data_IF_603418617522
#
_entry.id   IF_603418617522
#
_cell.length_a   1.000
_cell.length_b   1.000
_cell.length_c   1.000
_cell.angle_alpha   90.00
_cell.angle_beta   90.00
_cell.angle_gamma   90.00
#
_symmetry.space_group_name_H-M   'P 1'
#
loop_
_entity.id
_entity.type
_entity.pdbx_description
1 polymer ?
#
# COMPACT_ATOMS: atom_id res chain seq x y z
N UNK A 1 -41.94 -7.07 3.70
CA UNK A 1 -40.49 -7.37 3.42
C UNK A 1 -40.09 -7.68 2.28
N UNK A 2 -38.80 -7.37 1.69
CA UNK A 2 -38.03 -7.11 0.83
C UNK A 2 -37.78 -8.42 0.21
N UNK A 3 -37.29 -8.21 -0.61
CA UNK A 3 -36.51 -9.78 -1.20
C UNK A 3 -35.32 -9.97 -0.24
N UNK A 4 -34.88 -8.82 -0.02
CA UNK A 4 -33.56 -9.02 0.38
C UNK A 4 -33.11 -8.95 2.16
N UNK A 5 -34.01 -8.37 2.71
CA UNK A 5 -34.88 -8.92 4.56
C UNK A 5 -35.12 -10.13 4.26
N UNK A 6 -35.14 -10.87 3.15
CA UNK A 6 -35.76 -12.57 3.58
C UNK A 6 -34.65 -13.34 3.30
N UNK A 7 -33.55 -13.32 2.10
CA UNK A 7 -32.14 -13.21 1.91
C UNK A 7 -31.45 -13.39 3.06
N UNK A 8 -31.20 -12.68 3.81
CA UNK A 8 -30.26 -12.22 5.17
C UNK A 8 -30.76 -13.29 6.35
N UNK A 9 -32.42 -13.05 6.20
CA UNK A 9 -33.19 -14.17 7.49
C UNK A 9 -32.68 -15.18 7.07
N UNK A 10 -32.57 -16.09 6.21
CA UNK A 10 -32.82 -17.74 5.49
C UNK A 10 -31.44 -17.62 6.02
N UNK A 11 -30.45 -16.82 5.44
CA UNK A 11 -28.83 -17.02 4.84
C UNK A 11 -28.19 -16.83 6.85
N UNK A 12 -29.02 -16.51 7.27
CA UNK A 12 -28.01 -16.14 8.81
C UNK A 12 -26.43 -15.50 8.75
N UNK A 13 -25.80 -16.37 9.50
CA UNK A 13 -24.16 -15.89 9.36
C UNK A 13 -23.73 -15.62 7.82
N UNK A 14 -24.37 -16.71 7.10
CA UNK A 14 -23.85 -16.65 5.99
C UNK A 14 -23.85 -15.56 4.91
N UNK A 15 -24.65 -14.63 5.33
CA UNK A 15 -25.37 -13.11 4.99
C UNK A 15 -23.15 -12.30 4.59
N UNK A 16 -22.81 -12.50 5.95
CA UNK A 16 -21.28 -12.09 6.37
C UNK A 16 -20.41 -12.44 5.53
N UNK A 17 -20.27 -13.78 4.86
CA UNK A 17 -19.41 -14.34 4.54
C UNK A 17 -19.93 -13.70 3.07
N UNK A 18 -21.29 -13.90 2.27
CA UNK A 18 -21.00 -13.09 1.49
C UNK A 18 -20.43 -11.79 1.14
N UNK A 19 -21.05 -11.12 2.07
CA UNK A 19 -20.49 -9.87 2.12
C UNK A 19 -19.10 -9.30 2.44
N UNK A 20 -18.44 -10.06 2.92
CA UNK A 20 -17.01 -10.27 3.04
C UNK A 20 -16.25 -10.72 1.43
N UNK A 21 -16.32 -12.00 0.62
CA UNK A 21 -16.04 -11.70 -0.43
C UNK A 21 -16.10 -10.71 -1.24
N UNK A 22 -17.78 -10.19 -1.26
CA UNK A 22 -18.03 -9.02 -2.05
C UNK A 22 -17.28 -7.77 -2.52
N UNK A 23 -16.75 -7.71 -0.75
CA UNK A 23 -15.96 -6.49 -0.56
C UNK A 23 -14.11 -6.80 -0.96
N UNK A 24 -13.68 -8.36 -0.86
CA UNK A 24 -12.43 -8.62 -1.39
C UNK A 24 -12.69 -8.68 -2.79
N UNK A 25 -13.73 -8.92 -3.41
CA UNK A 25 -13.84 -8.69 -5.00
C UNK A 25 -13.87 -7.39 -5.60
N UNK A 26 -14.55 -6.60 -4.48
CA UNK A 26 -14.67 -5.17 -5.57
C UNK A 26 -13.06 -4.68 -5.22
N UNK A 27 -12.15 -5.30 -3.81
CA UNK A 27 -10.97 -5.01 -4.24
C UNK A 27 -10.24 -5.32 -5.30
N UNK A 28 -10.30 -6.40 -6.01
CA UNK A 28 -9.89 -6.37 -7.48
C UNK A 28 -9.99 -5.33 -8.21
N UNK A 29 -11.34 -4.70 -8.42
CA UNK A 29 -11.72 -4.31 -9.65
C UNK A 29 -11.18 -2.41 -9.13
N UNK A 30 -11.55 -2.39 -8.11
CA UNK A 30 -10.68 -0.83 -7.47
C UNK A 30 -9.53 -1.14 -6.45
N UNK A 31 -8.47 -1.18 -7.35
CA UNK A 31 -7.30 -1.73 -6.24
C UNK A 31 -7.11 -0.16 -4.91
N UNK A 32 -6.73 -0.57 -3.55
CA UNK A 32 -7.21 0.45 -2.62
C UNK A 32 -6.33 0.10 -1.04
N UNK A 33 -6.63 -1.35 -1.08
CA UNK A 33 -6.82 -1.96 0.29
C UNK A 33 -7.70 -1.71 1.39
N UNK A 34 -8.71 -0.89 1.23
CA UNK A 34 -9.39 -0.62 1.85
C UNK A 34 -10.72 -1.59 2.28
N UNK A 35 -11.29 -2.30 0.96
CA UNK A 35 -12.22 -3.10 1.12
C UNK A 35 -11.72 -4.54 1.67
N UNK A 36 -10.23 -4.50 1.24
CA UNK A 36 -10.06 -5.88 2.21
C UNK A 36 -10.31 -5.70 3.73
N UNK A 37 -9.94 -4.46 4.31
CA UNK A 37 -10.20 -4.55 5.90
C UNK A 37 -11.30 -4.70 6.01
N UNK A 38 -12.42 -4.62 5.41
CA UNK A 38 -13.84 -4.38 5.91
C UNK A 38 -14.34 -6.03 5.46
N UNK A 39 -13.73 -6.64 4.31
CA UNK A 39 -13.66 -8.16 3.94
C UNK A 39 -13.37 -8.89 5.05
N UNK A 40 -12.37 -8.80 5.04
CA UNK A 40 -12.01 -9.66 6.21
C UNK A 40 -12.87 -9.45 7.47
N UNK A 41 -12.86 -7.95 8.04
CA UNK A 41 -13.95 -7.85 9.32
C UNK A 41 -15.37 -8.76 9.10
N UNK A 42 -15.83 -8.52 8.25
CA UNK A 42 -16.91 -9.35 8.15
C UNK A 42 -16.89 -10.75 7.86
N UNK A 43 -15.72 -11.46 7.41
CA UNK A 43 -15.67 -13.31 7.45
C UNK A 43 -15.25 -13.30 8.91
N UNK A 44 -14.85 -12.43 9.62
CA UNK A 44 -14.51 -12.74 11.31
C UNK A 44 -15.62 -12.57 11.99
N UNK A 45 -16.54 -11.39 11.63
CA UNK A 45 -17.71 -11.63 11.70
C UNK A 45 -18.61 -12.37 11.99
N UNK A 46 -18.95 -13.05 10.45
CA UNK A 46 -19.85 -14.44 9.88
C UNK A 46 -19.21 -15.44 11.02
N UNK A 47 -17.78 -15.63 10.67
CA UNK A 47 -17.21 -16.62 11.59
C UNK A 47 -17.71 -17.02 13.10
N UNK A 48 -17.55 -16.09 13.59
CA UNK A 48 -17.98 -15.75 14.93
C UNK A 48 -19.21 -15.65 15.10
N UNK A 49 -20.65 -15.51 14.28
CA UNK A 49 -21.96 -15.73 14.27
C UNK A 49 -22.18 -17.10 14.18
N UNK A 50 -21.30 -17.81 13.70
CA UNK A 50 -21.72 -19.79 13.90
C UNK A 50 -21.18 -20.24 15.25
N UNK A 51 -20.56 -19.44 16.35
CA UNK A 51 -20.50 -20.32 17.49
C UNK A 51 -20.98 -19.57 18.41
N UNK A 52 -21.77 -18.15 18.22
CA UNK A 52 -22.09 -16.96 19.17
C UNK A 52 -23.77 -16.88 18.58
N UNK A 53 -24.85 -16.67 19.08
CA UNK A 53 -25.89 -16.42 18.60
C UNK A 53 -25.68 -15.28 18.89
N UNK A 54 -25.72 -14.34 17.55
CA UNK A 54 -25.58 -12.67 18.01
C UNK A 54 -26.93 -11.70 17.44
N UNK A 55 -27.38 -11.02 18.18
CA UNK A 55 -28.36 -10.22 17.30
C UNK A 55 -27.19 -9.38 16.26
N UNK A 56 -28.32 -9.01 14.92
CA UNK A 56 -27.97 -8.16 14.18
C UNK A 56 -27.01 -6.87 14.26
N UNK A 57 -27.73 -6.51 15.78
CA UNK A 57 -27.08 -5.17 16.37
C UNK A 57 -25.94 -5.26 16.50
N UNK A 58 -25.60 -6.46 17.44
CA UNK A 58 -24.45 -6.69 17.95
C UNK A 58 -23.43 -7.15 16.76
N UNK A 59 -23.44 -7.89 15.96
CA UNK A 59 -22.94 -8.15 14.69
C UNK A 59 -22.18 -7.07 14.30
N UNK A 60 -23.07 -6.00 14.13
CA UNK A 60 -22.76 -4.78 13.49
C UNK A 60 -21.99 -3.60 13.93
N UNK A 61 -21.95 -3.90 15.43
CA UNK A 61 -21.43 -3.09 16.21
C UNK A 61 -19.69 -4.22 16.74
N UNK A 62 -19.64 -5.21 16.20
CA UNK A 62 -18.40 -5.74 16.72
C UNK A 62 -17.70 -5.67 15.07
N UNK A 63 -18.55 -5.41 13.97
CA UNK A 63 -18.29 -5.45 12.48
C UNK A 63 -17.24 -4.12 12.09
N UNK A 64 -18.12 -2.62 12.96
CA UNK A 64 -17.58 -1.81 12.85
C UNK A 64 -16.21 -1.66 14.02
N UNK A 65 -16.03 -2.42 14.98
CA UNK A 65 -14.98 -1.79 15.58
C UNK A 65 -13.46 -3.01 14.88
N UNK A 66 -14.15 -4.52 14.57
CA UNK A 66 -13.07 -4.92 13.35
C UNK A 66 -12.80 -4.56 12.45
N UNK A 67 -13.67 -3.35 11.93
CA UNK A 67 -13.09 -2.80 10.28
C UNK A 67 -12.39 -1.58 10.74
N UNK A 68 -12.43 -0.80 11.90
CA UNK A 68 -11.43 0.13 12.54
C UNK A 68 -10.13 -0.08 12.80
N UNK A 69 -9.89 -1.44 13.60
CA UNK A 69 -9.19 -2.14 14.19
C UNK A 69 -8.03 -2.47 13.06
N UNK A 70 -8.91 -3.26 12.19
CA UNK A 70 -8.11 -3.84 10.62
C UNK A 70 -7.16 -2.74 9.99
N UNK A 71 -8.31 -1.45 9.89
CA UNK A 71 -7.59 -0.66 9.10
C UNK A 71 -6.17 0.28 9.85
N UNK A 72 -6.53 0.17 11.08
CA UNK A 72 -5.21 0.59 11.80
C UNK A 72 -4.06 -0.32 11.91
N UNK A 73 -4.55 -1.42 12.21
CA UNK A 73 -3.31 -2.51 11.90
C UNK A 73 -2.61 -2.80 10.39
N UNK A 74 -4.04 -3.06 9.40
CA UNK A 74 -3.17 -2.81 7.97
C UNK A 74 -2.60 -1.46 7.72
N UNK A 75 -2.66 -0.50 7.76
CA UNK A 75 -2.15 0.94 7.44
C UNK A 75 -0.52 0.47 8.36
N UNK A 76 -0.49 0.53 9.53
CA UNK A 76 0.93 0.08 10.60
C UNK A 76 1.70 -1.23 9.34
N UNK A 77 1.08 -1.85 9.37
CA UNK A 77 1.24 -3.63 8.58
C UNK A 77 2.37 -2.71 7.34
N UNK A 78 1.27 -2.39 6.76
CA UNK A 78 1.59 -1.86 5.25
C UNK A 78 3.19 -0.95 5.22
N UNK A 79 2.84 0.22 6.41
CA UNK A 79 4.08 0.97 6.42
C UNK A 79 5.48 0.48 7.12
N UNK A 80 5.16 -0.66 7.20
CA UNK A 80 6.41 -1.70 8.22
C UNK A 80 7.07 -2.58 6.95
N UNK A 81 6.53 -3.08 6.04
CA UNK A 81 6.24 -3.13 5.07
C UNK A 81 6.99 -2.59 3.92
N UNK A 82 6.32 -1.60 3.57
CA UNK A 82 7.41 -0.45 3.03
C UNK A 82 8.73 0.41 3.97
N UNK A 83 8.77 0.14 4.53
CA UNK A 83 9.89 0.67 5.10
C UNK A 83 11.40 -0.58 5.15
N UNK A 84 10.55 -2.31 5.18
CA UNK A 84 11.55 -3.61 5.40
C UNK A 84 11.64 -3.41 3.70
N UNK A 85 10.91 -3.51 2.94
CA UNK A 85 11.16 -4.12 1.47
C UNK A 85 12.11 -3.33 0.35
N UNK A 86 12.33 -1.88 1.20
CA UNK A 86 13.43 -1.36 -0.24
C UNK A 86 14.02 -0.23 0.88
N UNK A 87 15.71 -0.41 0.68
CA UNK A 87 16.40 0.86 0.45
C UNK A 87 15.62 1.82 0.24
N UNK A 88 15.57 2.54 0.76
CA UNK A 88 14.81 4.34 -0.16
C UNK A 88 15.53 5.00 -1.31
N UNK A 89 16.80 4.32 -1.63
CA UNK A 89 17.57 4.94 -2.45
C UNK A 89 17.66 4.16 -3.64
N UNK A 90 16.08 3.52 -4.50
CA UNK A 90 15.93 3.36 -5.46
C UNK A 90 15.13 4.42 -6.21
N UNK A 91 13.85 5.24 -5.26
CA UNK A 91 13.38 6.58 -5.99
C UNK A 91 14.48 7.54 -5.42
N UNK A 92 15.42 7.44 -4.62
CA UNK A 92 16.50 8.71 -4.53
C UNK A 92 18.03 7.50 -5.22
N UNK A 93 17.93 7.31 -6.35
CA UNK A 93 19.57 7.00 -6.66
C UNK A 93 20.04 7.91 -6.58
N UNK A 94 20.03 9.36 -6.76
CA UNK A 94 20.97 10.83 -6.69
C UNK A 94 21.66 10.52 -5.44
N UNK A 95 20.65 10.23 -4.10
CA UNK A 95 21.07 10.35 -2.89
C UNK A 95 21.95 9.54 -2.64
N UNK A 96 22.39 8.62 -3.27
CA UNK A 96 24.01 7.62 -3.06
C UNK A 96 24.94 7.79 -3.58
N UNK A 97 24.98 8.69 -3.97
CA UNK A 97 25.78 9.54 -4.72
C UNK A 97 26.49 10.77 -4.04
N UNK A 98 25.71 11.58 -3.55
CA UNK A 98 26.29 12.57 -2.73
C UNK A 98 27.45 12.10 -1.48
N UNK A 99 28.27 13.67 -1.62
CA UNK A 99 29.63 13.18 -0.94
C UNK A 99 30.58 12.31 -1.97
N UNK A 100 30.25 11.32 -2.72
CA UNK A 100 31.24 10.84 -3.47
C UNK A 100 31.80 11.83 -4.57
N UNK A 101 32.86 11.97 -5.02
CA UNK A 101 34.16 12.76 -5.49
C UNK A 101 34.14 11.63 -7.08
N UNK A 102 33.67 12.20 -8.18
CA UNK A 102 34.05 11.50 -9.57
C UNK A 102 34.74 12.25 -10.69
N UNK A 103 35.44 11.41 -11.90
CA UNK A 103 36.07 12.82 -12.34
C UNK A 103 34.85 12.92 -13.85
N UNK A 104 35.36 14.20 -14.21
CA UNK A 104 34.62 14.28 -15.38
C UNK A 104 35.08 13.81 -16.92
N UNK A 105 34.36 12.98 -17.39
CA UNK A 105 34.74 11.62 -18.65
C UNK A 105 34.70 13.30 -19.60
N UNK A 106 33.38 14.21 -19.78
CA UNK A 106 33.16 15.04 -20.49
C UNK A 106 33.23 16.43 -19.79
N UNK A 107 34.05 17.67 -20.95
CA UNK A 107 33.58 19.08 -20.23
C UNK A 107 32.33 19.14 -20.07
N UNK A 108 31.91 19.98 -18.71
CA UNK A 108 31.23 20.85 -18.20
C UNK A 108 31.32 22.08 -19.18
N UNK A 109 29.93 22.49 -19.75
CA UNK A 109 30.73 23.78 -20.69
C UNK A 109 28.74 24.52 -20.47
N UNK A 110 28.75 25.49 -20.96
CA UNK A 110 27.25 26.50 -20.42
C UNK A 110 26.81 25.96 -19.05
N UNK A 111 27.59 25.95 -18.32
CA UNK A 111 27.20 25.33 -17.08
C UNK A 111 25.77 24.19 -16.71
N UNK A 112 26.21 23.17 -17.57
CA UNK A 112 25.31 21.93 -17.72
C UNK A 112 26.41 20.95 -18.05
N UNK A 113 25.84 19.60 -18.33
CA UNK A 113 26.74 18.47 -18.50
C UNK A 113 26.33 16.99 -18.42
N UNK A 114 27.26 15.99 -18.57
CA UNK A 114 26.89 14.80 -18.31
C UNK A 114 27.92 13.80 -17.30
N UNK A 115 27.35 13.49 -16.26
CA UNK A 115 28.12 12.28 -15.82
C UNK A 115 27.61 11.10 -15.93
N UNK A 116 28.90 10.50 -16.42
CA UNK A 116 28.41 8.77 -16.30
C UNK A 116 29.00 7.96 -14.31
N UNK A 117 28.00 7.42 -13.85
CA UNK A 117 28.23 7.26 -12.78
C UNK A 117 27.47 5.27 -12.66
N UNK A 118 28.49 4.76 -12.09
CA UNK A 118 28.58 3.33 -12.53
C UNK A 118 27.94 2.67 -13.79
N UNK A 119 26.54 2.33 -13.92
CA UNK A 119 26.18 1.85 -15.12
C UNK A 119 25.06 2.84 -15.56
N UNK A 120 24.90 4.49 -15.08
CA UNK A 120 23.88 5.38 -15.47
C UNK A 120 24.56 6.58 -15.74
N UNK A 121 23.91 7.73 -16.26
CA UNK A 121 24.64 8.91 -17.22
C UNK A 121 23.49 9.72 -16.34
N UNK A 122 23.94 10.70 -15.72
CA UNK A 122 23.18 11.63 -14.71
C UNK A 122 23.32 12.91 -15.53
N UNK A 123 22.72 13.93 -15.73
CA UNK A 123 22.41 15.01 -16.26
C UNK A 123 23.27 16.07 -14.98
N UNK A 124 24.09 17.08 -14.93
CA UNK A 124 24.74 17.97 -13.88
C UNK A 124 24.99 19.10 -14.33
N UNK A 125 24.63 19.77 -13.49
CA UNK A 125 25.09 21.47 -13.61
C UNK A 125 26.29 22.18 -12.42
N UNK A 126 26.59 22.92 -13.21
CA UNK A 126 27.72 23.70 -12.37
C UNK A 126 28.62 24.79 -13.10
N UNK A 127 30.31 25.30 -12.52
CA UNK A 127 30.70 25.92 -13.13
C UNK A 127 31.50 25.33 -14.61
N UNK A 128 32.31 26.15 -15.59
CA UNK A 128 32.50 25.29 -16.54
C UNK A 128 33.65 24.21 -15.97
N UNK A 129 34.09 23.74 -16.53
CA UNK A 129 34.84 22.54 -16.11
C UNK A 129 35.74 21.66 -17.09
N UNK A 130 36.96 21.38 -17.33
CA UNK A 130 37.33 20.90 -18.43
C UNK A 130 37.39 19.06 -17.76
N UNK A 131 37.23 18.26 -19.50
CA UNK A 131 37.33 16.76 -18.69
C UNK A 131 38.83 16.76 -17.76
N UNK A 132 38.53 15.34 -17.12
CA UNK A 132 39.73 15.02 -16.41
C UNK A 132 39.69 15.89 -14.52
N UNK A 133 38.78 16.50 -14.67
CA UNK A 133 38.54 17.71 -13.25
C UNK A 133 37.59 16.54 -12.24
N UNK A 134 38.19 16.89 -10.83
CA UNK A 134 37.53 15.76 -10.02
C UNK A 134 36.24 16.98 -9.21
#
# INVERSE_FOLDING_TARGET
>A
MSIVERLIAELGPWSWWILGLLLLGLEILAPGTIFLWFGVSAILVGTLALFVDLSWQTALVIFLILSFVSLIVGRRLMAKLSSEAGDPGLNRRGSRYIGRVFVLETPLSQGAGKLSVDDTVWRITGPDLSAGTK
#
